data_IF_332157020558
#
_entry.id   IF_332157020558
#
_cell.length_a   1.000
_cell.length_b   1.000
_cell.length_c   1.000
_cell.angle_alpha   90.00
_cell.angle_beta   90.00
_cell.angle_gamma   90.00
#
_symmetry.space_group_name_H-M   'P 1'
#
loop_
_entity.id
_entity.type
_entity.pdbx_description
1 polymer ?
#
# COMPACT_ATOMS: atom_id res chain seq x y z
N UNK A 1 -0.88 62.46 -30.67
CA UNK A 1 -1.08 61.07 -30.71
C UNK A 1 -0.22 60.61 -29.47
N UNK A 2 -1.76 60.19 -28.54
CA UNK A 2 -1.47 59.25 -26.72
C UNK A 2 -1.05 58.67 -27.31
N UNK A 3 0.39 57.75 -26.85
CA UNK A 3 0.43 56.45 -26.96
C UNK A 3 -0.22 56.03 -25.10
N UNK A 4 -0.91 55.14 -24.92
CA UNK A 4 -1.11 54.50 -23.43
C UNK A 4 -0.37 53.51 -23.07
N UNK A 5 0.48 53.51 -22.21
CA UNK A 5 1.79 52.50 -21.66
C UNK A 5 0.27 51.34 -21.16
N UNK A 6 -0.03 50.71 -21.83
CA UNK A 6 -0.31 49.18 -21.17
C UNK A 6 0.33 48.24 -19.91
N UNK A 7 0.36 48.67 -18.61
CA UNK A 7 0.89 48.43 -17.30
C UNK A 7 0.36 46.53 -17.14
N UNK A 8 0.70 46.01 -17.77
CA UNK A 8 0.71 44.88 -17.49
C UNK A 8 0.65 44.30 -15.80
N UNK A 9 0.15 44.15 -15.16
CA UNK A 9 -0.05 43.76 -13.33
C UNK A 9 0.78 42.23 -13.64
N UNK A 10 1.86 41.60 -13.41
CA UNK A 10 1.77 40.27 -13.14
C UNK A 10 1.31 39.93 -11.95
N UNK A 11 -0.23 39.45 -12.17
CA UNK A 11 -0.79 38.78 -11.30
C UNK A 11 -0.21 38.21 -10.25
N UNK A 12 0.56 38.02 -8.87
CA UNK A 12 0.74 37.09 -7.99
C UNK A 12 0.40 35.68 -8.44
N UNK A 13 0.90 35.17 -8.26
CA UNK A 13 0.60 33.48 -8.33
C UNK A 13 0.91 32.82 -7.15
N UNK A 14 -0.84 33.38 -6.42
CA UNK A 14 -0.94 32.82 -5.13
C UNK A 14 -0.57 30.99 -4.99
N UNK A 15 0.62 30.59 -4.19
CA UNK A 15 0.41 29.07 -3.97
C UNK A 15 -1.03 28.60 -4.03
N UNK A 16 -1.62 28.47 -5.01
CA UNK A 16 -2.72 27.45 -4.49
C UNK A 16 -2.03 26.21 -3.90
N UNK A 17 -2.44 26.26 -2.08
CA UNK A 17 -2.25 25.12 -1.56
C UNK A 17 -3.14 24.20 -2.48
N UNK A 18 -2.83 24.03 -3.25
CA UNK A 18 -3.72 21.80 -3.71
C UNK A 18 -4.00 21.05 -2.63
N UNK A 19 -5.59 21.55 -1.83
CA UNK A 19 -5.99 20.32 -1.30
C UNK A 19 -5.73 18.73 -2.10
N UNK A 20 -5.52 17.53 -1.66
CA UNK A 20 -5.09 16.65 -2.43
C UNK A 20 -6.21 16.12 -2.96
N UNK A 21 -6.53 16.14 -4.21
CA UNK A 21 -7.88 16.15 -5.00
C UNK A 21 -7.89 14.17 -4.72
N UNK A 22 -9.18 13.82 -4.40
CA UNK A 22 -9.60 11.98 -4.32
C UNK A 22 -10.32 11.97 -5.80
N UNK A 23 -10.05 11.17 -6.60
CA UNK A 23 -11.08 10.95 -7.51
C UNK A 23 -11.09 9.45 -8.18
N UNK A 24 -12.10 9.27 -8.75
CA UNK A 24 -12.21 7.69 -9.18
C UNK A 24 -12.02 7.34 -10.60
N UNK A 25 -11.04 6.31 -10.84
CA UNK A 25 -10.88 5.76 -12.26
C UNK A 25 -10.84 4.08 -12.32
N UNK A 26 -11.94 3.36 -13.17
CA UNK A 26 -11.31 2.05 -13.40
C UNK A 26 -11.87 1.52 -11.74
N UNK A 27 -12.66 1.93 -11.43
CA UNK A 27 -12.97 1.58 -10.11
C UNK A 27 -12.52 1.51 -8.92
N UNK A 28 -11.02 2.12 -8.99
CA UNK A 28 -10.36 2.48 -7.99
C UNK A 28 -10.18 4.18 -7.17
N UNK A 29 -10.05 4.62 -6.27
CA UNK A 29 -10.14 5.91 -6.06
C UNK A 29 -8.94 6.05 -5.34
N UNK A 30 -7.78 7.26 -6.64
CA UNK A 30 -6.88 8.01 -6.15
C UNK A 30 -6.77 9.23 -5.43
N UNK A 31 -6.08 9.16 -4.95
CA UNK A 31 -5.52 10.77 -3.90
C UNK A 31 -4.12 11.30 -4.19
N UNK A 32 -4.27 12.63 -5.21
CA UNK A 32 -2.66 13.32 -5.64
C UNK A 32 -1.74 13.32 -4.65
N UNK A 33 -0.73 12.65 -4.98
CA UNK A 33 0.48 12.77 -3.66
C UNK A 33 1.59 13.59 -4.67
N UNK A 34 1.67 13.98 -5.51
CA UNK A 34 2.54 15.06 -6.02
C UNK A 34 1.70 15.48 -7.37
N UNK A 35 2.97 16.56 -8.12
CA UNK A 35 1.73 17.38 -9.86
C UNK A 35 1.37 15.97 -10.52
N UNK A 36 2.49 14.90 -10.22
CA UNK A 36 2.20 13.84 -11.32
C UNK A 36 1.84 12.47 -10.83
N UNK A 37 1.77 12.63 -9.62
CA UNK A 37 1.76 10.98 -8.41
C UNK A 37 0.49 11.13 -7.99
N UNK A 38 0.05 9.45 -7.57
CA UNK A 38 -1.29 9.68 -6.57
C UNK A 38 -0.99 7.84 -6.20
N UNK A 39 -1.45 7.91 -5.06
CA UNK A 39 -1.97 6.78 -4.55
C UNK A 39 -3.18 6.47 -4.53
N UNK A 40 -2.92 4.69 -4.80
CA UNK A 40 -4.80 4.23 -4.16
C UNK A 40 -4.95 4.78 -2.86
N UNK A 41 -6.15 5.11 -3.03
CA UNK A 41 -6.98 5.17 -1.82
C UNK A 41 -7.88 4.75 -1.01
N UNK A 42 -8.63 4.94 0.24
CA UNK A 42 -9.63 4.29 0.64
C UNK A 42 -10.94 5.04 -0.46
N UNK A 43 -12.30 4.36 -0.44
CA UNK A 43 -13.32 5.17 -0.94
C UNK A 43 -13.64 6.11 0.47
N UNK A 44 -13.76 7.64 -0.19
CA UNK A 44 -14.61 8.25 0.61
C UNK A 44 -15.54 7.92 1.41
N UNK A 45 -15.93 8.39 2.83
CA UNK A 45 -16.69 8.17 3.36
C UNK A 45 -18.45 8.39 3.28
N UNK A 46 -18.06 9.50 2.27
CA UNK A 46 -19.24 10.03 1.66
C UNK A 46 -20.27 9.26 0.94
N UNK A 47 -19.27 8.48 0.39
CA UNK A 47 -19.46 7.32 -0.77
C UNK A 47 -19.98 6.10 -0.63
N UNK A 48 -19.41 5.40 1.11
CA UNK A 48 -19.57 4.33 1.23
C UNK A 48 -19.29 4.10 2.86
N UNK A 49 -20.04 2.93 3.56
CA UNK A 49 -20.19 2.59 4.54
C UNK A 49 -19.07 1.69 5.25
N UNK A 50 -18.87 1.29 3.81
CA UNK A 50 -18.04 -0.12 3.86
C UNK A 50 -16.77 0.19 2.79
N UNK A 51 -15.49 -0.71 3.24
CA UNK A 51 -15.32 -0.47 1.44
C UNK A 51 -15.28 -1.69 0.71
N UNK A 52 -15.70 -0.99 -0.75
CA UNK A 52 -16.88 -1.80 -1.67
C UNK A 52 -15.62 -2.53 -2.78
N UNK A 53 -14.38 -2.66 -2.33
CA UNK A 53 -13.69 -3.29 -3.08
C UNK A 53 -13.74 -4.31 -3.04
N UNK A 54 -14.27 -5.43 -4.27
CA UNK A 54 -14.05 -6.65 -4.21
C UNK A 54 -14.14 -7.16 -5.76
N UNK A 55 -13.27 -8.51 -5.22
CA UNK A 55 -12.99 -9.87 -6.28
C UNK A 55 -11.48 -8.91 -6.64
N UNK A 56 -11.35 -8.75 -8.25
CA UNK A 56 -9.94 -8.98 -8.56
C UNK A 56 -9.18 -7.69 -9.16
N UNK A 57 -8.40 -6.64 -8.57
CA UNK A 57 -7.39 -5.86 -8.64
C UNK A 57 -5.99 -5.49 -9.36
N UNK A 58 -6.06 -5.25 -10.79
CA UNK A 58 -4.51 -5.43 -11.10
C UNK A 58 -4.38 -3.70 -11.30
N UNK A 59 -3.78 -3.19 -10.61
CA UNK A 59 -3.48 -1.68 -10.22
C UNK A 59 -2.84 -1.25 -11.27
N UNK A 60 -3.02 -0.38 -12.22
CA UNK A 60 -1.92 0.53 -13.11
C UNK A 60 -1.06 0.95 -12.59
N UNK A 61 0.02 0.97 -13.80
CA UNK A 61 0.96 1.61 -13.61
C UNK A 61 0.61 3.54 -13.28
N UNK A 62 -0.16 3.77 -14.25
CA UNK A 62 -0.89 4.92 -14.48
C UNK A 62 -1.94 5.36 -14.38
N UNK A 63 -2.45 6.42 -14.49
CA UNK A 63 -4.04 6.68 -14.46
C UNK A 63 -3.71 8.24 -15.38
N UNK A 64 -5.07 8.18 -15.91
CA UNK A 64 -5.38 9.14 -17.12
C UNK A 64 -6.69 9.93 -16.24
N UNK A 65 -6.53 11.13 -15.81
CA UNK A 65 -7.40 11.60 -14.53
C UNK A 65 -7.51 13.13 -15.49
N UNK A 66 -8.35 14.07 -15.75
CA UNK A 66 -8.25 15.38 -15.98
C UNK A 66 -7.27 15.98 -17.11
N UNK A 67 -7.53 15.34 -17.91
CA UNK A 67 -6.23 15.94 -18.82
C UNK A 67 -5.07 15.55 -18.85
N UNK A 68 -4.64 14.83 -17.58
CA UNK A 68 -3.49 14.62 -16.88
C UNK A 68 -3.02 12.60 -17.10
N UNK A 69 -1.66 13.05 -16.88
CA UNK A 69 -1.20 11.25 -16.57
C UNK A 69 -0.53 11.64 -15.18
N UNK A 70 -0.96 10.66 -14.24
CA UNK A 70 -0.90 10.17 -13.28
C UNK A 70 -0.13 8.89 -12.95
N UNK A 71 1.11 9.18 -12.32
CA UNK A 71 2.06 7.68 -11.67
C UNK A 71 0.88 7.16 -10.57
N UNK A 72 0.98 5.79 -10.66
CA UNK A 72 0.60 4.74 -9.32
C UNK A 72 2.26 5.13 -8.44
N UNK A 73 2.39 5.71 -7.51
CA UNK A 73 3.38 5.28 -7.04
C UNK A 73 3.14 4.99 -5.08
N UNK A 74 1.75 5.00 -4.94
CA UNK A 74 1.75 4.35 -3.59
C UNK A 74 0.24 3.72 -3.25
N UNK A 75 0.17 3.28 -2.17
CA UNK A 75 -1.36 2.90 -1.87
C UNK A 75 -1.50 3.61 -0.63
N UNK A 76 -2.08 3.79 -0.23
CA UNK A 76 -2.36 5.00 0.94
C UNK A 76 -2.57 3.94 2.30
N UNK A 77 -2.80 4.16 3.16
CA UNK A 77 -3.41 4.08 4.61
C UNK A 77 -4.68 3.18 4.56
N UNK A 78 -5.00 2.14 5.06
CA UNK A 78 -5.85 1.48 4.89
C UNK A 78 -6.91 1.89 3.48
N UNK A 79 -6.39 1.52 2.33
CA UNK A 79 -7.14 1.51 1.46
C UNK A 79 -7.82 0.35 1.09
N UNK A 80 -7.39 -0.89 1.03
CA UNK A 80 -8.00 -2.04 0.67
C UNK A 80 -8.90 -2.56 2.43
N UNK A 81 -8.70 -1.38 3.54
CA UNK A 81 -8.98 -2.41 4.88
C UNK A 81 -10.21 -2.78 4.70
N UNK A 82 -10.63 -3.91 5.30
CA UNK A 82 -11.78 -4.58 5.41
C UNK A 82 -12.89 -4.79 4.31
N UNK A 83 -11.75 -4.79 3.04
CA UNK A 83 -12.36 -4.79 1.44
C UNK A 83 -12.49 -6.43 1.35
N UNK A 84 -13.74 -6.72 -0.07
CA UNK A 84 -14.02 -7.80 -0.17
C UNK A 84 -12.94 -7.99 -1.49
N UNK A 85 -11.70 -7.98 -1.42
CA UNK A 85 -10.41 -7.78 -2.73
C UNK A 85 -10.18 -9.31 -2.66
N UNK A 86 -10.26 -10.17 -3.51
CA UNK A 86 -9.66 -11.93 -3.25
C UNK A 86 -8.20 -12.14 -4.37
N UNK A 87 -8.14 -10.74 -4.96
CA UNK A 87 -6.45 -10.79 -5.41
C UNK A 87 -6.31 -9.49 -5.66
N UNK A 88 -5.30 -8.54 -5.18
CA UNK A 88 -4.32 -7.24 -5.94
C UNK A 88 -2.93 -7.59 -6.10
N UNK A 89 -2.84 -7.17 -7.53
CA UNK A 89 -1.69 -7.10 -7.99
C UNK A 89 -0.93 -5.78 -8.05
N UNK A 90 0.01 -5.16 -7.11
CA UNK A 90 0.30 -4.10 -7.16
C UNK A 90 1.34 -3.77 -8.49
N UNK A 91 1.51 -3.19 -8.84
CA UNK A 91 2.31 -2.70 -9.94
C UNK A 91 3.36 -2.09 -9.72
N UNK A 92 5.08 -2.22 -10.15
CA UNK A 92 6.66 -2.06 -9.74
C UNK A 92 7.17 -0.48 -9.49
N UNK A 93 5.60 0.49 -9.85
CA UNK A 93 5.98 2.06 -9.83
C UNK A 93 5.73 1.99 -8.55
N UNK A 94 4.68 1.48 -7.76
CA UNK A 94 4.27 1.45 -6.03
C UNK A 94 5.96 1.70 -5.20
N UNK A 95 6.02 1.97 -4.59
CA UNK A 95 7.30 2.05 -3.27
C UNK A 95 6.54 2.38 -2.70
N UNK A 96 5.52 2.58 -1.88
CA UNK A 96 5.27 2.13 -0.04
C UNK A 96 3.73 2.07 -0.79
N UNK A 97 3.51 1.32 0.77
CA UNK A 97 2.11 0.72 1.09
C UNK A 97 1.97 1.41 2.32
N UNK A 98 1.01 1.52 2.92
CA UNK A 98 0.44 2.03 4.05
C UNK A 98 0.04 1.27 4.68
N UNK A 99 -0.21 1.92 6.22
CA UNK A 99 -0.51 0.89 7.69
C UNK A 99 -2.05 0.67 7.09
N UNK A 100 -1.85 -0.52 7.45
CA UNK A 100 -3.34 -1.40 7.24
C UNK A 100 -4.05 -1.48 6.62
N UNK A 101 -3.39 -1.09 4.94
CA UNK A 101 -3.55 -1.08 3.20
C UNK A 101 -4.43 -2.11 3.31
N UNK A 102 -4.52 -3.39 3.37
CA UNK A 102 -4.91 -4.67 3.44
C UNK A 102 -6.09 -5.18 4.19
N UNK A 103 -5.48 -4.61 5.87
CA UNK A 103 -5.63 -5.31 6.94
C UNK A 103 -7.41 -5.72 6.83
N UNK A 104 -7.52 -6.95 7.68
CA UNK A 104 -8.79 -7.16 7.63
C UNK A 104 -9.79 -7.79 5.96
N UNK A 105 -8.95 -7.22 4.93
CA UNK A 105 -9.19 -7.78 3.72
C UNK A 105 -9.46 -9.74 3.57
N UNK A 106 -10.85 -10.08 4.34
CA UNK A 106 -10.64 -11.27 4.63
C UNK A 106 -10.51 -12.67 3.15
N UNK A 107 -11.27 -11.87 2.57
CA UNK A 107 -11.50 -12.74 1.32
C UNK A 107 -9.96 -12.70 0.71
N UNK A 108 -9.06 -11.90 0.99
CA UNK A 108 -7.95 -11.67 -0.01
C UNK A 108 -6.57 -12.93 0.11
N UNK A 109 -7.00 -14.05 -0.76
CA UNK A 109 -5.88 -14.71 -0.74
C UNK A 109 -4.44 -14.88 -1.97
N UNK A 110 -4.41 -13.99 -2.66
CA UNK A 110 -3.54 -13.48 -3.58
C UNK A 110 -3.42 -12.36 -3.13
N UNK A 111 -1.88 -11.92 -3.32
CA UNK A 111 -1.58 -10.70 -3.33
C UNK A 111 0.12 -10.73 -4.22
N UNK A 112 0.34 -9.45 -4.85
CA UNK A 112 1.70 -9.20 -5.20
C UNK A 112 2.17 -8.40 -4.94
N UNK A 113 3.29 -8.42 -4.32
CA UNK A 113 3.87 -7.18 -4.12
C UNK A 113 4.81 -6.63 -4.56
N UNK A 114 5.29 -5.00 -5.02
CA UNK A 114 6.23 -4.49 -6.02
C UNK A 114 7.59 -4.72 -5.65
N UNK A 115 8.42 -4.63 -6.35
CA UNK A 115 9.99 -5.17 -6.26
C UNK A 115 10.45 -3.70 -5.62
N UNK A 116 10.03 -2.57 -5.97
CA UNK A 116 10.78 -1.51 -4.99
C UNK A 116 10.38 -1.44 -3.75
N UNK A 117 9.14 -2.02 -2.92
CA UNK A 117 9.43 -1.78 -1.49
C UNK A 117 10.52 -1.57 -0.57
N UNK A 118 10.19 -0.66 -0.10
CA UNK A 118 10.97 -0.34 1.04
C UNK A 118 10.90 -1.14 2.07
N UNK A 119 9.69 -1.67 3.22
CA UNK A 119 9.37 -1.68 4.40
C UNK A 119 7.99 -2.38 4.20
N UNK A 120 7.82 -3.23 4.50
CA UNK A 120 6.51 -4.33 5.08
C UNK A 120 6.12 -3.35 5.91
N UNK A 121 4.67 -2.44 5.89
CA UNK A 121 3.69 -1.38 7.05
C UNK A 121 3.74 -2.41 8.21
N UNK A 122 3.62 -1.91 8.81
CA UNK A 122 2.55 -1.73 10.10
C UNK A 122 0.88 -2.46 9.98
N UNK A 123 0.72 -4.19 10.18
CA UNK A 123 -0.31 -4.41 10.25
C UNK A 123 -0.93 -4.87 8.23
N UNK A 124 0.56 -4.66 7.56
CA UNK A 124 0.04 -4.66 6.27
C UNK A 124 -0.96 -5.48 5.70
N UNK A 125 -1.07 -6.52 6.03
CA UNK A 125 -1.88 -8.02 5.63
C UNK A 125 -2.83 -8.63 6.77
N UNK A 126 -2.86 -7.90 8.21
CA UNK A 126 -3.35 -8.54 8.81
C UNK A 126 -5.07 -9.12 8.74
N UNK A 127 -5.00 -10.25 9.44
CA UNK A 127 -6.33 -11.12 9.50
C UNK A 127 -6.84 -11.15 7.78
N UNK A 128 -6.01 -11.10 6.85
CA UNK A 128 -5.78 -11.75 5.29
C UNK A 128 -6.20 -13.15 5.04
N UNK A 129 -6.45 -13.99 4.14
CA UNK A 129 -6.49 -15.38 4.14
C UNK A 129 -5.18 -15.70 3.18
N UNK A 130 -4.14 -14.74 3.14
CA UNK A 130 -3.61 -14.52 1.62
C UNK A 130 -2.87 -16.54 2.25
N UNK A 131 -2.51 -16.92 1.65
CA UNK A 131 -1.64 -18.42 1.31
C UNK A 131 -0.03 -18.43 1.22
N UNK A 132 0.70 -17.86 0.33
CA UNK A 132 1.64 -17.39 0.20
C UNK A 132 2.38 -16.34 0.10
N UNK A 133 3.29 -15.75 0.89
CA UNK A 133 3.95 -14.15 0.68
C UNK A 133 5.38 -14.43 0.47
N UNK A 134 5.82 -13.82 -0.91
CA UNK A 134 6.94 -13.13 -1.12
C UNK A 134 7.44 -12.13 -0.61
N UNK A 135 8.16 -11.77 0.28
CA UNK A 135 8.86 -10.45 0.07
C UNK A 135 9.95 -9.67 -0.63
N UNK A 136 10.12 -9.14 -1.39
CA UNK A 136 10.46 -8.71 -2.29
C UNK A 136 12.13 -7.84 -1.58
N UNK A 137 13.29 -7.97 -2.38
CA UNK A 137 14.39 -7.75 -2.00
C UNK A 137 14.53 -5.96 -1.76
N UNK A 138 15.56 -5.65 -1.22
CA UNK A 138 15.00 -4.29 -0.66
C UNK A 138 14.48 -4.16 0.61
N UNK A 139 13.28 -4.90 1.36
CA UNK A 139 12.53 -4.10 2.09
C UNK A 139 13.45 -5.36 3.70
N UNK A 140 13.49 -4.13 4.45
CA UNK A 140 14.69 -4.00 5.05
C UNK A 140 13.79 -4.83 6.70
N UNK A 141 12.29 -3.87 7.35
CA UNK A 141 11.57 -4.41 8.05
C UNK A 141 10.27 -4.61 7.68
N UNK A 142 9.91 -5.84 8.68
CA UNK A 142 8.61 -6.49 8.46
C UNK A 142 7.67 -6.22 10.03
N UNK A 143 7.05 -5.12 9.66
CA UNK A 143 6.36 -3.70 10.46
C UNK A 143 5.43 -4.87 11.32
N UNK A 144 5.15 -3.95 12.66
CA UNK A 144 4.68 -4.40 13.61
C UNK A 144 3.53 -4.69 13.26
N UNK A 145 3.00 -6.29 13.87
CA UNK A 145 1.51 -7.18 12.99
C UNK A 145 1.19 -7.30 12.13
N UNK A 146 2.77 -7.49 10.81
CA UNK A 146 2.83 -7.17 9.23
C UNK A 146 1.52 -8.29 8.64
N UNK A 147 1.34 -9.33 9.45
CA UNK A 147 0.79 -10.81 8.80
C UNK A 147 0.31 -11.70 10.09
N UNK A 148 -0.26 -10.54 11.31
CA UNK A 148 -1.08 -10.95 12.30
C UNK A 148 -2.12 -11.50 12.00
N UNK A 149 -2.88 -12.70 11.86
CA UNK A 149 -3.83 -13.56 11.92
C UNK A 149 -4.02 -13.87 10.91
N UNK A 150 -3.09 -14.11 9.85
CA UNK A 150 -3.61 -14.99 8.56
C UNK A 150 -3.28 -16.31 8.94
N UNK A 151 -4.81 -16.75 8.49
CA UNK A 151 -5.14 -18.17 9.15
C UNK A 151 -4.33 -18.95 8.28
N UNK A 152 -4.50 -18.36 6.93
CA UNK A 152 -4.42 -19.25 5.59
C UNK A 152 -2.83 -19.44 5.14
N UNK A 153 -2.45 -18.63 5.86
CA UNK A 153 -0.53 -18.35 5.72
C UNK A 153 0.44 -19.53 5.53
N UNK A 154 0.73 -20.25 4.57
CA UNK A 154 1.65 -21.38 5.00
C UNK A 154 2.76 -21.08 5.02
N UNK A 155 3.61 -20.41 3.74
CA UNK A 155 5.06 -20.19 3.53
C UNK A 155 5.13 -18.80 3.45
N UNK A 156 6.08 -17.73 4.24
CA UNK A 156 6.76 -16.90 3.71
C UNK A 156 8.28 -16.75 3.08
N UNK A 157 8.30 -16.37 2.51
CA UNK A 157 9.85 -15.73 1.87
C UNK A 157 10.38 -14.84 2.38
N UNK A 158 11.67 -14.29 2.48
CA UNK A 158 11.99 -12.96 3.68
C UNK A 158 13.58 -12.97 2.89
N UNK A 159 13.41 -11.60 2.43
CA UNK A 159 14.51 -11.38 1.28
C UNK A 159 16.34 -11.42 2.35
N UNK A 160 17.23 -11.53 1.56
CA UNK A 160 18.15 -11.04 2.35
C UNK A 160 18.66 -10.16 2.47
N UNK A 161 17.74 -8.87 2.63
CA UNK A 161 17.93 -7.54 3.07
C UNK A 161 17.22 -7.43 4.08
N UNK A 162 16.43 -8.17 4.99
CA UNK A 162 15.48 -8.24 6.01
C UNK A 162 16.56 -7.86 7.57
N UNK A 163 16.73 -7.23 8.05
CA UNK A 163 17.06 -7.06 9.21
C UNK A 163 16.52 -6.96 10.47
N UNK A 164 14.93 -6.54 10.55
CA UNK A 164 14.35 -6.52 12.08
C UNK A 164 12.92 -6.86 11.39
N UNK A 165 11.96 -7.60 12.27
CA UNK A 165 11.07 -8.41 12.86
C UNK A 165 10.41 -7.62 13.63
N UNK A 166 9.31 -6.66 13.48
CA UNK A 166 8.73 -6.03 14.89
C UNK A 166 7.44 -6.68 15.53
N UNK A 167 7.59 -6.68 16.96
CA UNK A 167 6.22 -7.61 17.10
C UNK A 167 5.30 -7.81 16.83
N UNK A 168 4.14 -9.39 17.04
CA UNK A 168 3.32 -9.29 16.39
C UNK A 168 3.62 -9.95 14.99
N UNK A 169 5.00 -9.81 14.16
CA UNK A 169 4.81 -9.95 12.80
C UNK A 169 3.92 -10.79 11.85
N UNK A 170 3.67 -12.36 12.95
CA UNK A 170 3.25 -13.75 12.50
C UNK A 170 2.64 -14.41 13.76
N UNK A 171 2.01 -13.28 14.23
CA UNK A 171 1.00 -13.77 15.38
C UNK A 171 -0.04 -14.74 15.22
N UNK A 172 -0.78 -15.43 15.46
CA UNK A 172 -1.66 -15.97 15.51
C UNK A 172 -1.58 -16.70 13.86
N UNK A 173 -1.07 -16.73 13.28
CA UNK A 173 -0.81 -17.36 11.47
C UNK A 173 -0.73 -19.16 12.43
N UNK A 174 -1.96 -19.68 12.53
CA UNK A 174 -1.97 -21.16 12.66
C UNK A 174 -0.88 -22.19 12.09
N UNK A 175 -1.40 -21.75 10.57
CA UNK A 175 -0.74 -22.68 9.79
C UNK A 175 0.43 -22.11 9.03
N UNK A 176 1.46 -21.23 9.25
CA UNK A 176 2.44 -20.81 9.51
C UNK A 176 3.73 -22.30 9.24
N UNK A 177 3.86 -23.02 8.38
CA UNK A 177 4.92 -23.80 8.63
C UNK A 177 6.24 -23.56 8.47
N UNK A 178 6.21 -22.99 7.39
CA UNK A 178 7.72 -22.82 6.50
C UNK A 178 8.12 -21.05 6.77
N UNK A 179 9.29 -20.59 7.26
CA UNK A 179 9.86 -19.37 6.83
C UNK A 179 11.31 -19.17 6.36
N UNK A 180 11.46 -19.01 4.94
CA UNK A 180 12.56 -18.65 4.51
C UNK A 180 13.24 -18.00 4.43
N UNK A 181 14.01 -17.66 5.29
CA UNK A 181 14.86 -16.48 5.20
C UNK A 181 16.62 -16.26 4.93
N UNK A 182 16.43 -15.56 3.11
CA UNK A 182 17.65 -15.59 2.42
C UNK A 182 18.44 -14.73 3.24
N UNK A 183 18.53 -14.05 4.26
CA UNK A 183 19.45 -13.05 5.19
C UNK A 183 20.81 -13.72 6.00
N UNK A 184 21.98 -13.20 5.62
CA UNK A 184 23.17 -13.95 5.95
C UNK A 184 23.06 -13.86 7.62
N UNK A 185 22.30 -13.16 8.25
CA UNK A 185 22.43 -13.28 9.52
C UNK A 185 20.76 -12.52 10.29
N UNK A 186 20.46 -13.74 10.92
CA UNK A 186 19.43 -13.98 11.37
C UNK A 186 18.48 -12.41 12.38
N UNK A 187 17.29 -11.85 10.93
CA UNK A 187 17.07 -10.47 11.60
C UNK A 187 16.88 -10.62 12.68
N UNK A 188 16.96 -9.20 13.45
CA UNK A 188 16.74 -8.96 15.29
C UNK A 188 15.10 -9.01 15.15
N UNK A 189 14.80 -9.77 16.61
CA UNK A 189 13.22 -10.04 16.83
C UNK A 189 13.01 -8.59 17.74
N UNK A 190 12.46 -7.78 17.69
CA UNK A 190 11.78 -6.66 18.14
C UNK A 190 10.51 -6.98 19.03
N UNK A 191 10.66 -7.34 20.76
CA UNK A 191 9.27 -7.34 20.63
C UNK A 191 8.91 -8.96 21.50
N UNK A 192 8.24 -8.90 22.60
CA UNK A 192 7.20 -10.16 22.67
C UNK A 192 6.56 -10.63 21.49
N UNK A 193 6.15 -11.89 21.54
CA UNK A 193 5.25 -12.66 20.78
C UNK A 193 5.40 -12.44 19.30
N UNK A 194 6.84 -12.73 18.21
CA UNK A 194 6.30 -12.82 16.99
C UNK A 194 5.89 -14.23 15.81
N UNK A 195 5.60 -15.29 16.96
CA UNK A 195 5.09 -16.21 17.01
C UNK A 195 4.32 -17.35 17.71
N UNK A 196 3.10 -16.29 18.94
CA UNK A 196 2.84 -16.45 20.01
C UNK A 196 1.54 -16.97 18.75
N UNK A 197 0.70 -18.15 19.29
CA UNK A 197 -0.21 -19.24 18.25
C UNK A 197 -0.47 -20.54 18.56
#
# INVERSE_FOLDING_TARGET
>A
MKVRNLFFTVAALSAICTQAATFECGGLYYTTTGANTVAVARVPAEKATNNPYKGVYIIPEQVFYDGANYQVTAIADSAFFQSKATEVQVPNTVTTIGECAFAYATDLANITLPLHLKDVSKMLLAGTNVVNVAVPEGVKTIGWGAFQSCPMLHTMLLPSTTKRIDAYGYNNCHNLFEIYCAAPTAPEASGWAIFIG
#
